data_IF_979344430965
#
_entry.id   IF_979344430965
#
_cell.length_a   1.000
_cell.length_b   1.000
_cell.length_c   1.000
_cell.angle_alpha   90.00
_cell.angle_beta   90.00
_cell.angle_gamma   90.00
#
_symmetry.space_group_name_H-M   'P 1'
#
loop_
_entity.id
_entity.type
_entity.pdbx_description
1 polymer ?
#
# COMPACT_ATOMS: atom_id res chain seq x y z
N UNK A 1 26.97 15.76 -23.92
CA UNK A 1 26.54 17.17 -24.90
C UNK A 1 27.52 17.74 -25.83
N UNK A 2 26.63 16.99 -26.66
CA UNK A 2 27.55 18.13 -28.40
C UNK A 2 26.81 19.46 -28.94
N UNK A 3 27.78 20.43 -28.69
CA UNK A 3 27.15 21.83 -29.05
C UNK A 3 27.05 21.71 -30.68
N UNK A 4 26.08 22.13 -31.85
CA UNK A 4 26.18 22.23 -33.05
C UNK A 4 25.77 23.40 -33.38
N UNK A 5 26.58 24.54 -34.15
CA UNK A 5 26.24 25.76 -34.22
C UNK A 5 25.87 25.74 -35.75
N UNK A 6 24.96 26.27 -36.14
CA UNK A 6 24.80 26.31 -37.80
C UNK A 6 24.89 27.90 -38.11
N UNK A 7 25.49 28.34 -38.93
CA UNK A 7 25.40 29.70 -39.27
C UNK A 7 24.97 29.27 -40.66
N UNK A 8 23.37 30.19 -40.45
CA UNK A 8 22.76 29.98 -42.10
C UNK A 8 22.68 31.88 -42.70
N UNK A 9 23.71 31.83 -43.87
CA UNK A 9 23.93 32.73 -44.97
C UNK A 9 22.65 33.04 -45.58
N UNK A 10 22.07 34.72 -46.03
CA UNK A 10 21.38 34.88 -46.77
C UNK A 10 20.13 34.04 -47.03
N UNK A 11 18.84 34.48 -45.58
CA UNK A 11 17.66 34.16 -45.91
C UNK A 11 17.08 35.75 -46.11
N UNK A 12 15.82 35.29 -47.17
CA UNK A 12 15.10 36.38 -47.70
C UNK A 12 14.01 36.58 -46.12
N UNK A 13 14.82 38.15 -46.07
CA UNK A 13 13.43 38.67 -44.70
C UNK A 13 12.26 39.55 -44.94
N UNK A 14 11.42 38.72 -45.20
CA UNK A 14 10.21 39.74 -44.78
C UNK A 14 9.30 38.99 -43.87
N UNK A 15 9.61 38.15 -43.02
CA UNK A 15 8.42 37.42 -42.35
C UNK A 15 9.30 36.64 -40.75
N UNK A 16 10.38 37.45 -40.16
CA UNK A 16 10.97 36.46 -39.06
C UNK A 16 10.93 38.01 -37.64
N UNK A 17 10.29 38.57 -37.30
CA UNK A 17 10.55 39.47 -35.87
C UNK A 17 11.63 38.60 -35.50
N UNK A 18 12.70 39.53 -35.03
CA UNK A 18 14.52 38.76 -34.46
C UNK A 18 13.71 38.03 -33.01
N UNK A 19 13.77 36.92 -33.48
CA UNK A 19 13.95 35.78 -32.59
C UNK A 19 14.63 35.03 -32.71
N UNK A 20 15.74 34.91 -31.26
CA UNK A 20 16.50 33.21 -31.47
C UNK A 20 16.01 32.03 -31.14
N UNK A 21 15.86 31.49 -32.14
CA UNK A 21 15.12 30.16 -31.91
C UNK A 21 15.88 28.78 -30.87
N UNK A 22 15.73 28.37 -30.11
CA UNK A 22 16.75 27.49 -29.59
C UNK A 22 15.71 26.55 -29.30
N UNK A 23 16.23 25.61 -30.38
CA UNK A 23 15.36 23.67 -30.16
C UNK A 23 15.71 22.87 -30.00
N UNK A 24 15.51 22.00 -29.16
CA UNK A 24 15.81 20.77 -28.36
C UNK A 24 15.53 19.66 -28.95
N UNK A 25 16.41 18.84 -30.26
CA UNK A 25 15.82 17.81 -30.71
C UNK A 25 15.82 16.40 -29.86
N UNK A 26 14.54 16.04 -29.57
CA UNK A 26 14.42 15.19 -28.73
C UNK A 26 15.18 13.46 -28.40
N UNK A 27 16.46 13.12 -29.75
CA UNK A 27 17.10 11.83 -29.40
C UNK A 27 18.25 12.75 -29.75
N UNK A 28 19.07 13.49 -29.50
CA UNK A 28 20.12 13.52 -29.36
C UNK A 28 20.32 15.02 -28.34
N UNK A 29 20.69 14.71 -27.52
CA UNK A 29 21.16 16.25 -26.27
C UNK A 29 21.78 17.39 -27.36
N UNK A 30 22.03 17.61 -28.45
CA UNK A 30 22.23 18.67 -29.26
C UNK A 30 21.62 19.60 -29.63
N UNK A 31 21.92 20.80 -28.77
CA UNK A 31 21.58 22.17 -29.11
C UNK A 31 21.70 22.86 -30.00
N UNK A 32 20.94 22.81 -30.93
CA UNK A 32 21.20 24.20 -32.30
C UNK A 32 20.88 25.31 -32.05
N UNK A 33 22.18 26.07 -32.23
CA UNK A 33 21.77 27.43 -32.08
C UNK A 33 21.86 28.35 -33.26
N UNK A 34 20.70 28.32 -33.98
CA UNK A 34 20.77 29.13 -34.81
C UNK A 34 20.97 31.10 -34.87
N UNK A 35 21.48 30.88 -35.46
CA UNK A 35 21.88 32.86 -35.37
C UNK A 35 21.82 33.58 -36.28
N UNK A 36 20.34 34.04 -36.90
CA UNK A 36 20.31 35.44 -38.10
C UNK A 36 21.18 36.40 -38.10
N UNK A 37 22.30 36.27 -38.48
CA UNK A 37 23.41 37.21 -38.86
C UNK A 37 22.88 38.24 -40.05
N UNK A 38 22.02 39.25 -39.75
CA UNK A 38 21.89 40.07 -40.63
C UNK A 38 23.52 41.09 -41.03
N UNK A 39 23.71 40.72 -42.03
CA UNK A 39 25.04 42.26 -42.76
C UNK A 39 26.23 41.96 -42.11
N UNK A 40 27.61 42.74 -42.11
CA UNK A 40 28.81 42.65 -41.53
C UNK A 40 28.73 42.53 -40.32
N UNK A 41 28.40 41.33 -39.73
CA UNK A 41 28.76 41.48 -38.22
C UNK A 41 29.85 41.66 -37.66
N UNK A 42 29.84 42.84 -36.35
CA UNK A 42 30.90 43.31 -35.77
C UNK A 42 31.44 41.96 -34.55
N UNK A 43 32.78 41.86 -34.32
CA UNK A 43 33.15 41.04 -33.24
C UNK A 43 32.60 41.15 -31.87
N UNK A 44 32.32 42.55 -31.31
CA UNK A 44 31.51 42.54 -30.67
C UNK A 44 30.25 42.63 -30.53
N UNK A 45 29.46 42.40 -31.52
CA UNK A 45 27.84 41.79 -31.21
C UNK A 45 27.72 40.05 -31.14
N UNK A 46 28.68 39.43 -32.08
CA UNK A 46 28.90 38.24 -32.33
C UNK A 46 29.36 37.34 -30.92
N UNK A 47 29.98 38.28 -30.42
CA UNK A 47 30.44 38.20 -29.02
C UNK A 47 29.69 37.84 -27.78
N UNK A 48 28.69 39.39 -28.01
CA UNK A 48 27.48 39.53 -26.78
C UNK A 48 26.38 38.21 -27.53
N UNK A 49 26.39 38.06 -28.07
CA UNK A 49 25.53 37.03 -29.01
C UNK A 49 25.68 36.07 -28.05
N UNK A 50 26.93 35.24 -28.19
CA UNK A 50 27.57 33.97 -27.77
C UNK A 50 27.17 33.79 -26.19
N UNK A 51 27.71 35.27 -25.80
CA UNK A 51 27.25 35.32 -24.01
C UNK A 51 26.26 35.40 -23.51
N UNK A 52 25.22 35.95 -24.37
CA UNK A 52 23.49 35.85 -23.76
C UNK A 52 23.29 34.61 -24.12
N UNK A 53 23.66 33.63 -25.28
CA UNK A 53 23.39 32.48 -25.74
C UNK A 53 23.72 31.22 -24.13
N UNK A 54 25.26 31.46 -23.78
CA UNK A 54 25.69 30.85 -22.85
C UNK A 54 24.87 31.01 -21.05
N UNK A 55 25.06 32.54 -21.31
CA UNK A 55 23.77 32.38 -19.86
C UNK A 55 22.78 32.01 -19.71
N UNK A 56 21.86 32.25 -20.72
CA UNK A 56 20.30 31.53 -20.87
C UNK A 56 20.50 30.00 -20.67
N UNK A 57 21.67 29.35 -21.82
CA UNK A 57 21.94 27.81 -21.58
C UNK A 57 21.89 27.69 -20.12
N UNK A 58 23.29 28.13 -19.22
CA UNK A 58 23.37 27.87 -18.00
C UNK A 58 22.25 27.88 -17.01
N UNK A 59 21.62 29.05 -16.99
CA UNK A 59 20.50 29.31 -16.53
C UNK A 59 19.50 27.93 -16.61
N UNK A 60 19.08 28.07 -17.63
CA UNK A 60 18.36 26.90 -18.53
C UNK A 60 18.40 25.62 -17.44
N UNK A 61 20.07 25.16 -18.01
CA UNK A 61 20.22 23.59 -17.22
C UNK A 61 19.99 24.11 -15.48
N UNK A 62 20.39 24.81 -14.87
CA UNK A 62 20.35 24.66 -13.25
C UNK A 62 18.84 24.52 -13.05
N UNK A 63 17.80 25.47 -13.82
CA UNK A 63 16.57 25.23 -13.69
C UNK A 63 16.04 23.60 -13.73
N UNK A 64 16.29 23.11 -14.91
CA UNK A 64 16.09 21.66 -15.51
C UNK A 64 16.57 20.71 -14.20
N UNK A 65 17.71 21.14 -13.69
CA UNK A 65 18.54 20.09 -12.25
C UNK A 65 17.55 20.08 -11.38
N UNK A 66 16.96 21.81 -10.87
CA UNK A 66 16.08 22.24 -9.35
C UNK A 66 14.89 20.77 -9.80
N UNK A 67 14.41 21.26 -10.51
CA UNK A 67 12.66 20.26 -11.69
C UNK A 67 13.07 19.55 -11.23
N UNK A 68 13.86 18.75 -11.46
CA UNK A 68 14.22 17.16 -10.98
C UNK A 68 14.54 16.94 -9.99
N UNK A 69 15.43 17.22 -9.58
CA UNK A 69 15.59 17.15 -8.48
C UNK A 69 14.43 17.28 -7.35
N UNK A 70 13.08 18.28 -7.34
CA UNK A 70 12.27 18.23 -6.64
C UNK A 70 10.85 17.21 -7.16
N UNK A 71 10.72 16.93 -8.53
CA UNK A 71 10.14 15.48 -9.03
C UNK A 71 10.87 14.10 -8.12
N UNK A 72 12.18 14.36 -8.08
CA UNK A 72 12.57 13.37 -7.63
C UNK A 72 12.50 12.50 -6.19
N UNK A 73 12.66 13.97 -5.37
CA UNK A 73 12.10 14.43 -4.11
C UNK A 73 10.63 13.77 -3.84
N UNK A 74 9.75 14.32 -4.76
CA UNK A 74 8.28 14.34 -4.45
C UNK A 74 7.79 12.90 -4.83
N UNK A 75 8.82 12.23 -5.47
CA UNK A 75 8.41 10.48 -6.26
C UNK A 75 9.12 9.40 -4.86
N UNK A 76 9.89 10.14 -4.34
CA UNK A 76 10.27 9.01 -3.02
C UNK A 76 9.04 9.76 -1.60
N UNK A 77 8.97 10.67 -1.50
CA UNK A 77 7.66 10.84 0.07
C UNK A 77 6.25 9.83 -0.92
N UNK A 78 6.30 10.06 -2.19
CA UNK A 78 4.89 9.15 -2.88
C UNK A 78 4.95 7.80 -2.66
N UNK A 79 6.39 7.14 -2.74
CA UNK A 79 6.53 5.58 -2.74
C UNK A 79 7.05 5.19 -1.45
N UNK A 80 6.85 6.30 -0.80
CA UNK A 80 7.06 6.00 0.82
C UNK A 80 6.01 5.90 1.30
N UNK A 81 4.96 6.82 0.94
CA UNK A 81 3.42 6.63 1.42
C UNK A 81 2.70 5.66 1.00
N UNK A 82 2.81 5.06 -0.34
CA UNK A 82 2.27 4.18 -1.11
C UNK A 82 2.97 2.86 -0.33
N UNK A 83 4.23 2.65 -0.13
CA UNK A 83 4.26 1.34 0.48
C UNK A 83 4.17 1.01 2.16
N UNK A 84 3.80 2.19 3.16
CA UNK A 84 3.34 2.61 4.26
C UNK A 84 1.93 2.07 4.49
N UNK A 85 0.85 2.86 3.13
CA UNK A 85 -0.31 2.09 2.67
C UNK A 85 -0.34 0.85 2.17
N UNK A 86 0.89 -0.06 1.76
CA UNK A 86 0.50 -1.65 1.46
C UNK A 86 0.85 -2.35 2.39
N UNK A 87 1.83 -2.03 3.35
CA UNK A 87 2.00 -2.37 4.76
C UNK A 87 0.80 -2.08 5.87
N UNK A 88 0.42 -1.29 5.72
CA UNK A 88 -0.81 -0.99 7.06
C UNK A 88 -2.01 -1.71 6.39
N UNK A 89 -2.40 -1.95 5.13
CA UNK A 89 -3.56 -2.86 4.48
C UNK A 89 -3.05 -4.44 4.45
N UNK A 90 -1.85 -4.91 4.78
CA UNK A 90 -1.30 -6.28 4.69
C UNK A 90 -1.41 -6.46 6.63
N UNK A 91 -1.12 -5.67 6.98
CA UNK A 91 -0.91 -5.80 8.37
C UNK A 91 -2.29 -6.00 9.04
N UNK A 92 -3.36 -5.41 8.25
CA UNK A 92 -5.01 -5.35 8.55
C UNK A 92 -5.40 -6.71 7.89
N UNK A 93 -4.68 -7.01 7.19
CA UNK A 93 -5.30 -8.71 6.25
C UNK A 93 -4.36 -9.73 7.46
N UNK A 94 -3.75 -9.59 7.57
CA UNK A 94 -2.93 -10.31 8.51
C UNK A 94 -3.91 -10.61 9.94
N UNK A 95 -4.15 -9.60 10.54
CA UNK A 95 -4.57 -9.49 11.69
C UNK A 95 -5.71 -10.04 11.54
N UNK A 96 -6.52 -9.70 10.69
CA UNK A 96 -8.14 -10.28 10.09
C UNK A 96 -8.31 -12.05 10.25
N UNK A 97 -7.33 -12.29 9.34
CA UNK A 97 -6.80 -13.56 9.00
C UNK A 97 -6.55 -14.27 10.62
N UNK A 98 -5.94 -13.92 11.59
CA UNK A 98 -5.73 -14.58 12.45
C UNK A 98 -6.45 -14.60 13.41
N UNK A 99 -7.21 -13.40 13.39
CA UNK A 99 -8.09 -12.86 14.48
C UNK A 99 -9.44 -14.31 13.74
N UNK A 100 -9.65 -14.70 12.82
CA UNK A 100 -10.82 -15.70 11.94
C UNK A 100 -9.93 -17.09 12.13
N UNK A 101 -8.75 -17.27 12.13
CA UNK A 101 -7.96 -18.38 12.51
C UNK A 101 -8.15 -18.49 14.48
N UNK A 102 -7.85 -17.97 14.82
CA UNK A 102 -8.57 -17.68 16.58
C UNK A 102 -9.29 -18.12 16.53
N UNK A 103 -10.66 -16.81 16.14
CA UNK A 103 -12.35 -18.11 16.57
C UNK A 103 -12.31 -19.47 16.00
N UNK A 104 -12.05 -19.99 14.62
CA UNK A 104 -12.04 -21.20 13.88
C UNK A 104 -11.72 -21.92 14.97
N UNK A 105 -10.00 -21.72 15.82
CA UNK A 105 -9.35 -22.59 16.75
C UNK A 105 -10.19 -22.80 17.81
N UNK A 106 -11.24 -21.84 18.66
CA UNK A 106 -11.88 -21.79 19.87
C UNK A 106 -13.10 -22.40 19.20
N UNK A 107 -13.54 -22.28 18.18
CA UNK A 107 -15.08 -22.46 17.93
C UNK A 107 -14.68 -24.50 17.86
N UNK A 108 -13.65 -24.96 17.00
CA UNK A 108 -13.11 -26.60 16.86
C UNK A 108 -12.93 -26.61 18.67
N UNK A 109 -12.18 -25.73 19.45
CA UNK A 109 -11.42 -26.52 20.76
C UNK A 109 -13.27 -26.49 21.87
N UNK A 110 -14.25 -26.02 21.28
CA UNK A 110 -15.39 -25.60 22.46
C UNK A 110 -16.40 -27.31 20.96
N UNK A 111 -16.20 -27.68 19.89
CA UNK A 111 -16.83 -28.56 19.60
C UNK A 111 -15.97 -29.65 19.97
N UNK A 112 -15.01 -29.95 20.60
CA UNK A 112 -13.72 -30.75 20.89
C UNK A 112 -14.20 -30.96 22.50
N UNK A 113 -14.58 -30.22 22.85
CA UNK A 113 -14.54 -30.01 24.55
C UNK A 113 -15.42 -31.30 25.10
N UNK A 114 -15.16 -31.73 25.91
CA UNK A 114 -15.62 -33.10 26.69
C UNK A 114 -16.80 -32.94 27.49
N UNK A 115 -17.79 -33.68 27.82
CA UNK A 115 -18.49 -33.51 29.15
C UNK A 115 -18.41 -33.02 30.21
N UNK A 116 -16.95 -34.14 30.58
CA UNK A 116 -15.91 -33.58 31.86
C UNK A 116 -15.95 -32.56 32.28
N UNK A 117 -15.57 -31.47 31.00
CA UNK A 117 -15.12 -30.00 31.12
C UNK A 117 -16.54 -29.37 31.55
N UNK A 118 -18.02 -29.65 31.15
CA UNK A 118 -18.99 -29.11 31.35
C UNK A 118 -19.13 -29.53 32.63
N UNK A 119 -19.30 -30.58 33.29
CA UNK A 119 -19.26 -30.92 34.74
C UNK A 119 -18.34 -30.32 35.86
N UNK A 120 -17.33 -30.24 35.42
CA UNK A 120 -16.18 -29.52 36.51
C UNK A 120 -16.85 -27.90 36.42
N UNK A 121 -17.14 -27.30 34.93
CA UNK A 121 -17.60 -26.31 35.13
C UNK A 121 -19.00 -26.15 36.36
N UNK A 122 -19.85 -27.08 36.04
CA UNK A 122 -20.99 -27.03 37.09
C UNK A 122 -20.89 -26.95 38.58
N UNK A 123 -19.56 -28.23 38.80
CA UNK A 123 -19.01 -28.19 40.12
C UNK A 123 -18.35 -26.86 40.88
N UNK A 124 -17.89 -25.98 40.01
CA UNK A 124 -17.05 -24.80 40.29
C UNK A 124 -18.07 -23.47 40.39
N UNK A 125 -19.48 -23.72 40.01
CA UNK A 125 -20.84 -23.06 40.55
C UNK A 125 -21.58 -23.71 41.29
N UNK A 126 -21.17 -24.65 42.10
CA UNK A 126 -21.89 -25.14 43.62
C UNK A 126 -22.66 -26.49 43.25
N UNK A 127 -22.98 -26.86 41.74
CA UNK A 127 -23.66 -27.68 41.10
C UNK A 127 -23.32 -28.95 41.04
N UNK A 128 -22.47 -29.81 42.32
CA UNK A 128 -21.47 -30.40 42.04
C UNK A 128 -22.39 -32.32 41.40
N UNK A 129 -21.79 -33.25 40.03
CA UNK A 129 -22.33 -34.53 39.75
C UNK A 129 -23.17 -35.26 40.82
N UNK A 130 -22.66 -35.28 42.44
CA UNK A 130 -23.41 -36.05 43.05
C UNK A 130 -24.74 -35.80 43.36
N UNK A 131 -24.75 -34.16 43.22
CA UNK A 131 -26.18 -33.78 43.70
C UNK A 131 -27.02 -33.62 43.68
N UNK A 132 -27.02 -33.23 41.68
CA UNK A 132 -27.43 -32.75 40.80
C UNK A 132 -27.17 -33.51 39.25
N UNK A 133 -28.19 -34.04 39.04
CA UNK A 133 -28.73 -34.51 37.78
C UNK A 133 -28.34 -33.09 36.36
N UNK A 134 -28.03 -33.69 35.54
CA UNK A 134 -27.82 -33.15 34.17
C UNK A 134 -28.84 -33.31 33.00
N UNK A 135 -29.44 -32.74 32.80
CA UNK A 135 -30.39 -33.49 31.50
C UNK A 135 -31.24 -32.50 30.72
N UNK A 136 -30.50 -33.16 29.60
CA UNK A 136 -30.89 -32.39 28.36
C UNK A 136 -32.03 -32.14 28.05
N UNK A 137 -32.51 -30.57 27.19
CA UNK A 137 -33.70 -30.62 26.89
C UNK A 137 -34.84 -31.02 25.80
N UNK A 138 -33.77 -31.19 24.82
CA UNK A 138 -34.88 -32.31 23.91
C UNK A 138 -33.82 -33.28 23.27
N UNK A 139 -33.63 -34.20 22.89
CA UNK A 139 -34.29 -35.53 23.58
C UNK A 139 -34.02 -35.20 24.61
N UNK A 140 -35.50 -35.52 25.81
CA UNK A 140 -34.66 -35.47 27.29
C UNK A 140 -33.82 -36.76 27.64
N UNK A 141 -32.49 -36.48 28.06
CA UNK A 141 -32.13 -37.81 28.10
C UNK A 141 -31.05 -37.35 29.66
N UNK A 142 -30.11 -38.06 30.63
CA UNK A 142 -29.72 -37.77 31.52
C UNK A 142 -28.36 -38.21 31.02
N UNK A 143 -27.69 -36.71 30.78
CA UNK A 143 -26.28 -36.56 30.36
C UNK A 143 -25.16 -37.28 31.90
N UNK A 144 -25.37 -37.18 33.04
CA UNK A 144 -24.81 -37.61 34.28
C UNK A 144 -24.30 -39.06 34.24
N UNK A 145 -25.14 -40.16 33.48
CA UNK A 145 -24.92 -41.81 33.75
C UNK A 145 -24.21 -41.63 31.96
N UNK A 146 -24.32 -40.76 31.14
CA UNK A 146 -23.33 -41.19 29.62
C UNK A 146 -21.82 -41.17 30.16
N UNK A 147 -21.21 -42.02 28.85
CA UNK A 147 -19.58 -41.69 28.99
C UNK A 147 -19.19 -40.42 29.15
N UNK A 148 -18.22 -39.64 29.86
CA UNK A 148 -17.20 -38.71 30.25
C UNK A 148 -16.50 -38.13 29.43
N UNK A 149 -15.95 -39.02 28.34
CA UNK A 149 -15.47 -38.66 27.13
C UNK A 149 -15.86 -38.41 25.78
N UNK A 150 -17.45 -38.76 25.98
CA UNK A 150 -17.82 -37.89 24.84
C UNK A 150 -18.14 -36.15 24.55
N UNK A 151 -17.73 -35.76 23.22
CA UNK A 151 -17.90 -34.62 23.40
C UNK A 151 -19.16 -33.85 22.75
N UNK A 152 -18.88 -32.73 23.66
CA UNK A 152 -20.74 -31.60 23.49
C UNK A 152 -20.94 -31.85 22.07
N UNK A 153 -20.55 -31.77 21.09
CA UNK A 153 -20.62 -31.93 19.92
C UNK A 153 -21.60 -33.55 19.02
N UNK A 154 -21.03 -34.54 20.09
CA UNK A 154 -21.56 -36.37 19.81
C UNK A 154 -22.63 -36.11 20.68
N UNK A 155 -22.87 -35.26 21.98
CA UNK A 155 -23.76 -35.18 22.66
C UNK A 155 -25.19 -34.12 22.31
N UNK A 156 -24.74 -33.28 20.90
CA UNK A 156 -25.59 -32.48 20.39
C UNK A 156 -25.93 -31.37 21.52
N UNK A 157 -25.03 -31.23 22.21
CA UNK A 157 -24.90 -29.87 22.88
C UNK A 157 -24.33 -28.49 22.32
N UNK A 158 -23.72 -28.75 21.43
CA UNK A 158 -23.30 -27.77 20.77
C UNK A 158 -24.36 -27.29 19.01
N UNK A 159 -23.74 -25.79 19.14
CA UNK A 159 -23.80 -24.93 19.25
C UNK A 159 -23.87 -23.95 20.43
N UNK A 160 -25.71 -24.35 20.79
CA UNK A 160 -26.30 -23.83 21.58
C UNK A 160 -27.53 -24.98 21.98
N UNK A 161 -27.64 -25.35 23.56
CA UNK A 161 -28.26 -26.22 23.82
C UNK A 161 -28.68 -25.78 25.41
N UNK A 162 -30.09 -25.94 25.77
CA UNK A 162 -30.34 -25.63 27.00
C UNK A 162 -30.87 -26.88 28.03
N UNK A 163 -29.67 -27.03 28.92
CA UNK A 163 -29.90 -27.64 30.47
C UNK A 163 -30.37 -27.81 32.09
N UNK A 164 -30.93 -28.78 31.65
CA UNK A 164 -32.04 -28.64 32.98
C UNK A 164 -30.84 -29.09 34.20
N UNK A 165 -30.87 -28.35 35.19
CA UNK A 165 -30.29 -29.08 36.77
C UNK A 165 -31.67 -29.78 37.55
N UNK A 166 -31.12 -30.42 37.93
CA UNK A 166 -32.54 -31.75 38.90
C UNK A 166 -31.77 -31.43 40.03
N UNK A 167 -31.85 -31.45 40.92
CA UNK A 167 -31.30 -31.86 42.41
C UNK A 167 -31.99 -33.68 42.57
N UNK A 168 -31.02 -34.72 42.94
CA UNK A 168 -31.24 -36.26 43.27
C UNK A 168 -31.84 -36.42 44.16
#
# INVERSE_FOLDING_TARGET
ISVTVFIINNISIERVQNRLYLTKLQKNFTLIVMLQLTGNVGVSELVGGLVEAIERFGSQRDEDVRVERERQARQRVKMEQDEAAKEEFKKQQEFEKNQELERAESERMMEEAKKEGLLDYLASKGYPKENYKVISSWPRRDLTTESLSSTLKALKLYPQETIVLEER
#
